data_IF_890294311519
#
_entry.id   IF_890294311519
#
_cell.length_a   1.000
_cell.length_b   1.000
_cell.length_c   1.000
_cell.angle_alpha   90.00
_cell.angle_beta   90.00
_cell.angle_gamma   90.00
#
_symmetry.space_group_name_H-M   'P 1'
#
loop_
_entity.id
_entity.type
_entity.pdbx_description
1 polymer ?
#
# COMPACT_ATOMS: atom_id res chain seq x y z
N UNK A 1 0.98 0.48 -19.91
CA UNK A 1 0.37 1.83 -19.18
C UNK A 1 -1.07 2.49 -19.53
N UNK A 2 -1.42 2.87 -17.76
CA UNK A 2 -3.15 3.27 -17.95
C UNK A 2 -2.37 4.58 -17.25
N UNK A 3 -3.67 5.72 -17.18
CA UNK A 3 -3.86 6.70 -16.53
C UNK A 3 -4.97 6.70 -15.95
N UNK A 4 -4.90 7.08 -14.48
CA UNK A 4 -5.86 6.77 -13.72
C UNK A 4 -5.57 8.62 -12.46
N UNK A 5 -7.14 8.87 -12.54
CA UNK A 5 -7.42 10.00 -11.62
C UNK A 5 -7.92 9.54 -10.79
N UNK A 6 -7.05 10.30 -9.21
CA UNK A 6 -7.42 10.43 -7.76
C UNK A 6 -8.79 11.00 -7.38
N UNK A 7 -10.03 10.34 -6.93
CA UNK A 7 -10.98 10.81 -6.52
C UNK A 7 -11.81 10.68 -5.23
N UNK A 8 -11.08 10.19 -4.62
CA UNK A 8 -10.89 10.60 -3.00
C UNK A 8 -9.65 10.77 -2.44
N UNK A 9 -10.04 10.99 -1.03
CA UNK A 9 -8.77 11.42 0.13
C UNK A 9 -8.10 10.13 0.84
N UNK A 10 -8.42 8.90 0.36
CA UNK A 10 -8.19 7.42 1.22
C UNK A 10 -6.76 7.29 1.51
N UNK A 11 -5.97 7.77 0.20
CA UNK A 11 -4.77 7.98 0.04
C UNK A 11 -3.93 9.11 0.34
N UNK A 12 -4.53 10.32 0.75
CA UNK A 12 -3.50 11.79 1.67
C UNK A 12 -2.84 11.26 2.70
N UNK A 13 -1.50 11.71 2.40
CA UNK A 13 -1.27 13.05 2.07
C UNK A 13 -0.35 12.75 0.87
N UNK A 14 0.12 11.35 0.19
CA UNK A 14 0.49 10.61 -0.58
C UNK A 14 -0.12 10.80 -2.51
N UNK A 15 -1.39 10.95 -2.14
CA UNK A 15 -1.91 11.47 -2.99
C UNK A 15 -3.72 11.78 -2.99
N UNK A 16 -3.33 13.34 -3.39
CA UNK A 16 -4.19 13.97 -3.28
C UNK A 16 -5.41 13.97 -4.25
N UNK A 17 -7.01 14.26 -4.24
CA UNK A 17 -7.63 13.94 -5.36
C UNK A 17 -7.51 15.20 -6.09
N UNK A 18 -7.78 14.42 -7.61
CA UNK A 18 -7.22 15.43 -8.84
C UNK A 18 -6.05 15.07 -9.35
N UNK A 19 -4.76 14.20 -8.38
CA UNK A 19 -3.64 13.92 -8.62
C UNK A 19 -3.96 13.08 -9.96
N UNK A 20 -3.07 13.19 -11.26
CA UNK A 20 -3.20 12.29 -12.29
C UNK A 20 -1.70 11.02 -12.21
N UNK A 21 -2.06 9.92 -11.77
CA UNK A 21 -1.05 8.77 -11.97
C UNK A 21 -0.64 8.01 -13.64
N UNK A 22 0.50 7.71 -13.80
CA UNK A 22 0.36 6.39 -14.58
C UNK A 22 0.83 5.48 -14.02
N UNK A 23 0.16 4.13 -14.39
CA UNK A 23 -0.30 3.06 -13.59
C UNK A 23 0.54 1.86 -15.22
N UNK A 24 1.53 1.38 -14.42
CA UNK A 24 1.91 -0.06 -15.08
C UNK A 24 1.05 -1.78 -14.73
N UNK A 25 -0.12 -1.83 -15.58
CA UNK A 25 -0.63 -2.77 -15.99
C UNK A 25 -0.09 -4.08 -16.23
N UNK A 26 1.37 -4.36 -16.78
CA UNK A 26 2.36 -5.40 -17.07
C UNK A 26 3.17 -5.41 -15.78
N UNK A 27 3.03 -4.60 -14.46
CA UNK A 27 4.16 -5.06 -13.11
C UNK A 27 3.90 -5.97 -12.37
N UNK A 28 3.12 -6.83 -12.77
CA UNK A 28 2.54 -7.80 -12.00
C UNK A 28 2.22 -9.72 -12.98
N UNK A 29 2.55 -9.13 -14.03
CA UNK A 29 2.54 -10.21 -15.14
C UNK A 29 3.63 -11.03 -14.89
N UNK A 30 4.78 -10.54 -15.14
CA UNK A 30 6.36 -10.82 -14.57
C UNK A 30 6.63 -11.28 -12.93
N UNK A 31 5.99 -10.18 -12.23
CA UNK A 31 6.49 -10.41 -10.88
C UNK A 31 5.27 -10.53 -9.72
N UNK A 32 5.23 -10.12 -8.55
CA UNK A 32 4.61 -10.19 -7.65
C UNK A 32 4.25 -8.97 -6.57
N UNK A 33 3.16 -8.71 -6.73
CA UNK A 33 3.08 -6.96 -6.08
C UNK A 33 4.29 -7.58 -4.42
N UNK A 34 4.36 -6.07 -4.12
CA UNK A 34 5.60 -6.17 -3.11
C UNK A 34 4.88 -5.25 -1.91
N UNK A 35 5.30 -5.30 -0.70
CA UNK A 35 4.96 -4.45 0.46
C UNK A 35 5.26 -3.15 0.33
N UNK A 36 4.26 -2.33 0.28
CA UNK A 36 4.61 -1.01 0.27
C UNK A 36 3.83 -0.38 -1.56
N UNK A 37 4.24 -1.28 -2.26
CA UNK A 37 3.20 -1.27 -3.47
C UNK A 37 1.82 -0.33 -3.23
N UNK A 38 1.86 0.55 -4.10
CA UNK A 38 0.78 1.29 -4.74
C UNK A 38 -0.06 0.67 -5.92
N UNK A 39 -0.96 -0.15 -5.60
CA UNK A 39 -1.73 -0.36 -6.76
C UNK A 39 -2.99 -0.14 -6.83
N UNK A 40 -3.34 -0.36 -8.64
CA UNK A 40 -4.60 -0.14 -9.01
C UNK A 40 -5.30 -1.33 -8.49
N UNK A 41 -6.80 -1.54 -8.03
CA UNK A 41 -7.62 -3.04 -8.46
C UNK A 41 -8.85 -2.52 -8.23
N UNK A 42 -10.20 -3.49 -9.11
CA UNK A 42 -11.12 -3.95 -8.93
C UNK A 42 -11.65 -4.40 -7.80
N UNK A 43 -12.46 -3.84 -6.80
CA UNK A 43 -13.26 -4.64 -5.54
C UNK A 43 -14.32 -5.57 -6.19
N UNK A 44 -14.74 -6.58 -5.82
CA UNK A 44 -15.78 -7.44 -6.12
C UNK A 44 -17.21 -6.93 -6.17
N UNK A 45 -17.92 -6.98 -7.30
CA UNK A 45 -19.22 -6.45 -7.24
C UNK A 45 -19.31 -4.49 -7.58
N UNK A 46 -18.08 -4.23 -7.90
CA UNK A 46 -18.15 -2.64 -7.92
C UNK A 46 -16.65 -2.22 -8.97
N UNK A 47 -16.74 -3.41 -10.26
CA UNK A 47 -15.76 -3.72 -11.76
C UNK A 47 -15.92 -1.95 -12.07
N UNK A 48 -16.94 -1.20 -12.08
CA UNK A 48 -16.66 0.04 -12.38
C UNK A 48 -15.98 1.11 -12.02
N UNK A 49 -15.11 0.70 -11.06
CA UNK A 49 -14.73 1.98 -9.75
C UNK A 49 -13.32 1.21 -9.79
N UNK A 50 -12.27 2.26 -9.74
CA UNK A 50 -10.75 2.06 -9.37
C UNK A 50 -10.34 2.40 -7.67
N UNK A 51 -9.74 1.45 -7.08
CA UNK A 51 -9.30 1.75 -6.00
C UNK A 51 -7.61 1.45 -5.95
N UNK A 52 -7.71 2.50 -5.29
CA UNK A 52 -6.19 2.72 -4.93
C UNK A 52 -6.05 2.63 -4.00
N UNK A 53 -4.92 1.68 -3.34
CA UNK A 53 -4.38 1.47 -1.89
C UNK A 53 -2.97 1.30 -1.89
N UNK A 54 -2.52 0.72 -1.02
CA UNK A 54 -0.82 0.48 -0.30
C UNK A 54 -0.72 -1.08 0.11
N UNK A 55 -0.25 -1.68 -0.71
CA UNK A 55 -0.10 -3.17 0.17
C UNK A 55 0.46 -2.80 1.19
N UNK A 56 -0.09 -3.52 2.04
CA UNK A 56 0.72 -3.87 3.60
C UNK A 56 1.07 -5.10 4.00
N UNK A 57 0.17 -6.25 3.44
CA UNK A 57 0.51 -7.62 3.71
C UNK A 57 0.25 -8.79 2.60
N UNK A 58 1.05 -9.82 1.95
CA UNK A 58 0.95 -10.39 0.87
C UNK A 58 0.61 -11.62 1.82
N UNK A 59 0.99 -12.64 0.77
CA UNK A 59 0.05 -13.74 1.11
C UNK A 59 1.14 -14.75 2.57
N UNK A 60 0.02 -15.18 3.45
CA UNK A 60 0.77 -15.70 4.20
C UNK A 60 1.35 -15.20 5.79
N UNK A 61 1.18 -13.77 5.23
CA UNK A 61 1.62 -12.82 6.75
C UNK A 61 0.48 -12.36 7.41
N UNK A 62 1.20 -12.62 8.85
CA UNK A 62 0.33 -12.09 9.88
C UNK A 62 0.43 -10.84 10.20
N UNK A 63 -1.02 -10.02 10.38
CA UNK A 63 -0.68 -8.36 10.33
C UNK A 63 -1.45 -8.33 11.25
N UNK A 64 -1.02 -7.59 12.45
CA UNK A 64 -1.39 -7.19 13.95
C UNK A 64 -1.54 -5.07 13.44
N UNK A 65 -2.77 -4.93 14.26
CA UNK A 65 -2.78 -3.38 14.14
C UNK A 65 -3.31 -3.16 15.92
N UNK A 66 -2.12 -1.97 16.44
CA UNK A 66 -2.68 -1.71 17.49
C UNK A 66 -1.75 -1.01 18.53
N UNK A 67 -2.41 0.13 19.52
CA UNK A 67 -1.80 0.95 19.64
C UNK A 67 -1.20 1.81 18.85
N UNK A 68 -1.70 1.61 17.62
CA UNK A 68 -1.18 3.18 16.20
C UNK A 68 -0.04 2.27 15.17
N UNK A 69 0.05 0.75 15.44
CA UNK A 69 1.30 0.86 14.60
C UNK A 69 0.69 -0.84 13.94
N UNK A 70 1.42 -0.91 13.32
CA UNK A 70 0.89 -1.86 12.07
C UNK A 70 2.42 -3.02 12.23
N UNK A 71 1.90 -3.89 12.68
CA UNK A 71 3.13 -4.90 12.63
C UNK A 71 2.72 -6.36 11.92
N UNK A 72 3.82 -6.67 11.15
CA UNK A 72 3.74 -7.75 10.20
C UNK A 72 4.70 -8.70 10.46
N UNK A 73 4.03 -9.90 10.57
CA UNK A 73 5.26 -10.96 11.25
C UNK A 73 5.77 -10.55 12.30
N UNK A 74 5.39 -9.84 13.21
CA UNK A 74 5.79 -9.60 14.54
C UNK A 74 6.56 -7.98 14.81
N UNK A 75 7.24 -7.62 13.09
CA UNK A 75 7.49 -6.67 13.03
C UNK A 75 7.19 -5.38 12.62
N UNK A 76 7.27 -4.40 13.69
CA UNK A 76 6.77 -3.41 13.77
C UNK A 76 7.18 -2.43 12.12
N UNK A 77 6.03 -1.95 11.54
CA UNK A 77 6.28 -0.61 10.56
C UNK A 77 6.62 0.12 10.35
N UNK A 78 7.77 0.93 10.47
CA UNK A 78 7.82 2.34 10.06
C UNK A 78 6.96 2.65 9.02
N UNK A 79 6.57 4.02 8.80
CA UNK A 79 5.44 4.47 8.03
C UNK A 79 5.14 5.84 7.80
N UNK A 80 6.31 6.50 7.12
CA UNK A 80 6.53 7.97 7.13
C UNK A 80 5.79 8.58 6.10
N UNK A 81 4.52 7.52 5.35
CA UNK A 81 3.95 7.96 4.05
C UNK A 81 2.38 8.42 5.08
N UNK A 82 2.34 7.90 6.05
CA UNK A 82 1.16 8.22 6.87
C UNK A 82 1.03 9.94 7.67
N UNK A 83 0.26 10.04 7.55
CA UNK A 83 0.29 11.21 8.78
C UNK A 83 -0.59 11.05 10.40
N UNK A 84 -1.51 10.43 10.52
CA UNK A 84 -1.98 10.07 11.14
C UNK A 84 -2.06 8.14 11.78
N UNK A 85 -1.82 7.87 12.96
CA UNK A 85 -1.82 6.73 13.73
C UNK A 85 -2.79 6.13 13.30
N UNK A 86 -3.61 4.42 12.79
CA UNK A 86 -4.47 4.09 12.69
C UNK A 86 -5.12 4.02 14.28
N UNK A 87 -6.69 4.03 14.50
CA UNK A 87 -7.11 4.15 15.53
C UNK A 87 -7.87 2.79 16.03
N UNK A 88 -7.99 1.69 14.89
CA UNK A 88 -8.59 0.51 14.54
C UNK A 88 -7.39 -0.52 15.19
N UNK A 89 -8.31 -1.65 16.00
CA UNK A 89 -7.36 -2.46 16.59
C UNK A 89 -8.03 -3.66 15.19
N UNK A 90 -7.01 -4.86 15.28
CA UNK A 90 -6.62 -5.98 13.78
C UNK A 90 -5.76 -6.45 13.92
N UNK A 91 -6.29 -7.75 13.83
CA UNK A 91 -5.57 -9.39 13.80
C UNK A 91 -6.15 -10.00 12.71
N UNK A 92 -5.28 -10.20 11.71
CA UNK A 92 -5.60 -11.24 10.69
C UNK A 92 -4.69 -11.71 9.89
N UNK A 93 -4.54 -12.80 9.29
CA UNK A 93 -3.43 -13.84 8.67
C UNK A 93 -4.04 -13.74 7.28
N UNK A 94 -3.36 -13.33 5.89
CA UNK A 94 -3.60 -12.80 4.58
C UNK A 94 -3.65 -14.46 4.31
N UNK A 95 -4.89 -14.82 3.39
CA UNK A 95 -4.70 -16.38 3.13
C UNK A 95 -3.98 -16.15 1.25
N UNK A 96 -3.66 -17.03 0.99
CA UNK A 96 -2.94 -17.38 -0.40
C UNK A 96 -4.07 -16.59 -1.50
N UNK A 97 -2.89 -15.99 -2.26
CA UNK A 97 -3.72 -15.47 -3.38
C UNK A 97 -4.20 -13.91 -3.34
N UNK A 98 -4.32 -13.61 -1.67
CA UNK A 98 -4.85 -12.41 -1.34
C UNK A 98 -3.54 -11.41 -1.06
N UNK A 99 -4.68 -9.89 -0.82
CA UNK A 99 -3.04 -9.36 -0.13
C UNK A 99 -3.98 -7.86 0.75
N UNK A 100 -3.34 -7.73 2.09
CA UNK A 100 -4.01 -6.71 2.85
C UNK A 100 -3.30 -5.79 2.64
N UNK A 101 -4.39 -4.67 2.00
CA UNK A 101 -4.39 -3.58 1.62
C UNK A 101 -4.95 -2.11 2.90
N UNK A 102 -4.31 -0.75 2.59
CA UNK A 102 -4.61 -0.05 3.66
C UNK A 102 -4.20 1.11 2.51
N UNK A 103 -4.92 2.58 2.58
CA UNK A 103 -4.99 4.12 2.41
C UNK A 103 -4.63 4.76 3.48
N UNK A 104 -3.04 5.34 3.06
CA UNK A 104 -2.30 6.23 3.84
C UNK A 104 -3.00 6.98 4.60
N UNK A 105 -4.10 7.52 4.26
CA UNK A 105 -4.73 7.85 5.31
C UNK A 105 -5.55 7.44 6.35
N UNK A 106 -5.61 6.86 7.05
CA UNK A 106 -5.48 5.48 8.23
C UNK A 106 -7.07 5.64 8.59
N UNK A 107 -7.49 6.72 9.17
CA UNK A 107 -8.92 6.24 10.05
C UNK A 107 -9.96 7.26 8.82
N UNK A 108 -9.11 7.34 7.73
CA UNK A 108 -10.19 7.57 6.42
C UNK A 108 -10.35 7.36 5.42
N UNK A 109 -10.40 5.69 5.16
CA UNK A 109 -10.23 4.53 4.22
C UNK A 109 -10.92 3.25 4.18
N UNK A 110 -12.22 3.29 3.39
CA UNK A 110 -12.24 1.92 3.22
C UNK A 110 -11.58 1.04 2.12
N UNK A 111 -10.85 0.08 3.50
CA UNK A 111 -10.08 -0.87 3.34
C UNK A 111 -9.96 -2.21 3.52
N UNK A 112 -9.07 -2.87 3.37
CA UNK A 112 -9.08 -4.40 4.26
C UNK A 112 -9.02 -4.36 5.92
N UNK A 113 -9.34 -3.27 6.45
CA UNK A 113 -9.52 -3.50 7.59
C UNK A 113 -11.21 -3.04 8.00
N UNK A 114 -12.04 -2.64 6.82
CA UNK A 114 -13.41 -2.37 6.58
C UNK A 114 -14.12 -3.40 6.47
N UNK A 115 -13.53 -4.47 4.94
CA UNK A 115 -14.37 -4.97 4.10
C UNK A 115 -13.00 -6.22 3.80
N UNK A 116 -11.81 -6.68 4.57
CA UNK A 116 -11.41 -7.76 3.90
C UNK A 116 -10.32 -7.68 3.01
N UNK A 117 -9.24 -8.78 2.69
CA UNK A 117 -8.60 -8.85 1.49
C UNK A 117 -9.35 -8.33 0.12
N UNK A 118 -7.95 -8.32 -0.59
CA UNK A 118 -8.16 -8.08 -1.89
C UNK A 118 -7.54 -9.42 -3.26
N UNK A 119 -8.05 -9.83 -3.87
CA UNK A 119 -7.81 -11.02 -4.22
C UNK A 119 -6.72 -10.38 -5.64
N UNK A 120 -5.81 -11.36 -5.67
CA UNK A 120 -4.90 -10.77 -6.22
C UNK A 120 -5.43 -10.63 -8.07
N UNK A 121 -6.08 -11.15 -8.37
CA UNK A 121 -6.95 -11.22 -9.20
C UNK A 121 -7.57 -10.07 -10.21
N UNK A 122 -7.89 -9.40 -8.60
CA UNK A 122 -8.30 -8.00 -9.19
C UNK A 122 -7.42 -6.65 -9.00
N UNK A 123 -6.18 -6.91 -9.28
CA UNK A 123 -5.51 -6.08 -9.51
C UNK A 123 -5.30 -5.80 -10.80
N UNK A 124 -5.35 -4.15 -10.92
CA UNK A 124 -5.17 -3.82 -12.44
C UNK A 124 -3.57 -3.90 -12.80
N UNK A 125 -2.84 -2.85 -11.78
CA UNK A 125 -1.90 -2.47 -12.01
C UNK A 125 -0.76 -1.59 -10.79
N UNK A 126 -0.01 -1.46 -11.45
CA UNK A 126 1.09 -0.81 -9.81
C UNK A 126 0.89 0.96 -10.42
N UNK A 127 0.69 1.27 -9.52
CA UNK A 127 1.56 3.33 -9.46
C UNK A 127 2.31 3.53 -9.62
N UNK A 128 3.18 3.79 -10.51
CA UNK A 128 4.85 4.38 -11.16
C UNK A 128 4.83 5.68 -10.44
N UNK A 129 4.13 6.31 -11.07
CA UNK A 129 3.89 7.96 -10.55
C UNK A 129 3.18 8.84 -10.79
N UNK A 130 3.22 10.16 -9.95
CA UNK A 130 2.28 11.20 -9.95
C UNK A 130 2.79 11.94 -11.53
N UNK A 131 1.88 12.19 -12.82
CA UNK A 131 2.53 13.39 -13.79
C UNK A 131 1.89 14.51 -13.73
N UNK A 132 0.77 14.72 -13.20
CA UNK A 132 -0.18 16.07 -12.55
C UNK A 132 -0.37 16.19 -11.57
N UNK A 133 -0.36 17.62 -10.63
CA UNK A 133 -0.04 18.28 -11.08
C UNK A 133 1.68 18.49 -11.12
N UNK A 134 2.29 19.49 -12.43
CA UNK A 134 3.20 19.42 -12.19
C UNK A 134 4.53 19.43 -11.14
N UNK A 135 3.67 20.49 -10.59
CA UNK A 135 4.48 20.74 -9.12
C UNK A 135 4.46 19.42 -8.07
N UNK A 136 4.01 18.43 -8.36
CA UNK A 136 4.02 17.26 -7.35
C UNK A 136 4.26 16.23 -8.73
N UNK A 137 5.17 16.27 -9.57
CA UNK A 137 5.62 15.39 -9.77
C UNK A 137 6.85 14.63 -9.05
N UNK A 138 6.18 12.63 -8.95
CA UNK A 138 6.17 11.91 -7.99
C UNK A 138 6.98 10.77 -8.74
N UNK A 139 8.13 9.76 -8.40
CA UNK A 139 7.96 8.46 -8.40
C UNK A 139 7.19 7.86 -7.15
N UNK A 140 6.46 6.64 -7.21
CA UNK A 140 5.56 5.98 -5.99
C UNK A 140 6.45 4.68 -5.53
N UNK A 141 7.62 4.52 -6.81
CA UNK A 141 8.13 2.98 -6.68
C UNK A 141 9.16 3.65 -5.67
N UNK A 142 9.37 2.64 -4.62
CA UNK A 142 11.00 2.69 -3.64
C UNK A 142 10.51 2.33 -2.88
N UNK A 143 11.51 2.47 -1.51
CA UNK A 143 11.29 1.89 0.02
C UNK A 143 10.74 2.94 0.82
N UNK A 144 9.36 2.75 0.61
CA UNK A 144 8.66 3.74 1.40
C UNK A 144 8.23 3.53 2.92
N UNK A 145 8.77 1.77 2.96
CA UNK A 145 8.00 1.25 4.26
C UNK A 145 9.27 1.10 5.07
N UNK A 146 9.36 1.22 6.11
CA UNK A 146 10.91 0.75 6.64
C UNK A 146 10.55 -0.01 7.58
N UNK A 147 11.21 -1.52 7.82
CA UNK A 147 10.48 -2.85 8.65
C UNK A 147 12.14 -2.45 9.73
N UNK A 148 11.56 -1.99 11.17
CA UNK A 148 12.65 -2.14 12.03
C UNK A 148 13.55 -1.33 12.20
N UNK A 149 13.05 0.16 11.43
CA UNK A 149 14.00 1.06 11.55
C UNK A 149 15.24 0.89 10.72
N UNK A 150 15.32 -0.10 9.48
CA UNK A 150 15.91 -0.39 8.47
C UNK A 150 15.47 -0.09 7.44
N UNK A 151 16.52 0.83 6.59
CA UNK A 151 16.12 1.01 4.88
C UNK A 151 15.91 -0.40 4.30
N UNK A 152 15.05 -0.39 3.34
CA UNK A 152 15.03 -1.52 2.71
C UNK A 152 16.38 -1.68 1.58
N UNK A 153 16.87 -2.54 1.26
CA UNK A 153 17.88 -2.96 0.78
C UNK A 153 19.43 -2.78 1.11
N UNK A 154 19.45 -2.13 2.50
CA UNK A 154 20.37 -2.60 3.72
C UNK A 154 20.48 -3.69 3.94
N UNK A 155 21.85 -4.53 4.13
CA UNK A 155 21.98 -6.03 4.40
C UNK A 155 22.62 -5.73 6.12
N UNK A 156 21.56 -6.68 6.56
CA UNK A 156 21.71 -6.91 8.39
C UNK A 156 23.13 -6.49 9.04
N UNK A 157 24.57 -6.62 7.62
CA UNK A 157 26.37 -6.17 8.03
C UNK A 157 26.55 -5.02 8.21
N UNK A 158 25.67 -4.06 8.48
CA UNK A 158 25.45 -2.73 8.45
C UNK A 158 24.85 -2.41 10.55
N UNK A 159 24.54 -3.30 11.14
CA UNK A 159 24.05 -3.39 12.35
C UNK A 159 25.04 -2.77 13.12
N UNK A 160 25.34 -1.58 13.87
CA UNK A 160 26.30 -1.43 14.72
C UNK A 160 26.36 -2.65 16.04
N UNK A 161 27.75 -3.41 16.05
CA UNK A 161 27.99 -4.25 16.83
C UNK A 161 27.79 -4.08 18.26
N UNK A 162 27.52 -4.33 18.96
CA UNK A 162 27.51 -4.13 20.40
C UNK A 162 28.00 -3.74 21.28
#
# INVERSE_FOLDING_TARGET
>A
TSRVKVFNVSMQPTLKQGYLLLVNKMAYKWGEPKRGDIIVFHHAGREDQDYIKRVIGLPGDHIEISGGVVTVNGTPLTEPYIKEMPRYTLTETVPNDKLFVLGDNRNQSDDSHSWGFVDMEWVVGKALFIYWPLTEIKLLTGPDIIENGALPGLSSDFAPGS
#
